data_IF_982993465441
#
_entry.id   IF_982993465441
#
_cell.length_a   1.000
_cell.length_b   1.000
_cell.length_c   1.000
_cell.angle_alpha   90.00
_cell.angle_beta   90.00
_cell.angle_gamma   90.00
#
_symmetry.space_group_name_H-M   'P 1'
#
loop_
_entity.id
_entity.type
_entity.pdbx_description
1 polymer ?
#
# COMPACT_ATOMS: atom_id res chain seq x y z
N UNK A 1 5.08 -21.91 -5.57
CA UNK A 1 6.21 -21.21 -5.40
C UNK A 1 5.38 -19.64 -4.90
N UNK A 2 6.45 -19.45 -3.78
CA UNK A 2 5.98 -17.89 -3.46
C UNK A 2 6.36 -16.97 -4.99
N UNK A 3 5.47 -15.94 -5.58
CA UNK A 3 5.37 -15.13 -6.16
C UNK A 3 6.26 -13.86 -6.59
N UNK A 4 6.94 -13.68 -7.81
CA UNK A 4 8.10 -13.20 -7.94
C UNK A 4 7.10 -11.79 -7.45
N UNK A 5 8.06 -11.19 -5.84
CA UNK A 5 7.72 -9.29 -6.42
C UNK A 5 8.31 -8.75 -6.98
N UNK A 6 7.49 -8.50 -7.75
CA UNK A 6 7.77 -6.92 -8.81
C UNK A 6 7.36 -5.26 -7.69
N UNK A 7 8.46 -5.01 -6.86
CA UNK A 7 9.03 -3.96 -6.55
C UNK A 7 8.26 -2.82 -7.82
N UNK A 8 7.74 -2.17 -7.82
CA UNK A 8 6.95 -1.20 -8.81
C UNK A 8 7.89 -0.33 -7.98
N UNK A 9 8.48 0.57 -8.54
CA UNK A 9 9.97 1.63 -8.62
C UNK A 9 9.44 2.78 -7.51
N UNK A 10 10.08 2.59 -6.81
CA UNK A 10 9.77 3.38 -5.17
C UNK A 10 9.70 5.45 -5.90
N UNK A 11 8.17 5.37 -5.72
CA UNK A 11 7.97 7.03 -5.96
C UNK A 11 7.97 7.62 -4.66
N UNK A 12 8.89 8.54 -4.59
CA UNK A 12 9.02 9.06 -2.96
C UNK A 12 7.99 10.47 -3.35
N UNK A 13 6.91 10.40 -2.97
CA UNK A 13 5.98 11.52 -2.57
C UNK A 13 6.55 12.69 -1.53
N UNK A 14 6.85 13.58 -1.43
CA UNK A 14 7.39 14.54 -0.19
C UNK A 14 6.05 15.30 0.10
N UNK A 15 5.86 14.97 1.41
CA UNK A 15 4.81 16.27 1.99
C UNK A 15 5.53 17.46 1.71
N UNK A 16 4.72 18.28 2.40
CA UNK A 16 4.80 19.79 2.46
C UNK A 16 6.13 20.17 3.32
N UNK A 17 6.92 19.46 4.02
CA UNK A 17 7.57 19.65 5.25
C UNK A 17 8.85 18.69 5.29
N UNK A 18 9.11 18.23 3.87
CA UNK A 18 10.36 17.86 3.08
C UNK A 18 11.33 16.31 3.61
N UNK A 19 10.41 16.14 4.34
CA UNK A 19 10.73 14.00 5.11
C UNK A 19 10.15 13.40 4.09
N UNK A 20 11.07 12.43 3.75
CA UNK A 20 10.57 11.61 2.45
C UNK A 20 9.98 10.40 2.54
N UNK A 21 8.28 10.56 2.75
CA UNK A 21 7.52 9.14 2.83
C UNK A 21 8.16 8.16 1.72
N UNK A 22 8.63 7.57 2.21
CA UNK A 22 9.27 6.43 0.68
C UNK A 22 7.99 5.56 0.51
N UNK A 23 7.90 5.81 -0.71
CA UNK A 23 6.34 5.22 -1.35
C UNK A 23 6.73 3.98 -1.93
N UNK A 24 6.58 2.72 -1.54
CA UNK A 24 7.37 1.49 -2.02
C UNK A 24 5.63 0.85 -3.19
N UNK A 25 5.74 0.47 -4.25
CA UNK A 25 4.48 -0.27 -4.75
C UNK A 25 5.30 -1.47 -5.08
N UNK A 26 4.08 -2.45 -4.42
CA UNK A 26 4.35 -3.93 -4.75
C UNK A 26 2.81 -4.78 -5.78
N UNK A 27 3.26 -5.26 -6.78
CA UNK A 27 2.13 -5.66 -7.64
C UNK A 27 1.92 -7.47 -7.33
N UNK A 28 0.72 -7.80 -6.56
CA UNK A 28 0.52 -9.48 -6.05
C UNK A 28 -0.79 -9.31 -6.38
N UNK A 29 0.05 -10.84 -7.00
CA UNK A 29 -1.67 -11.35 -7.17
C UNK A 29 -2.86 -12.05 -6.30
N UNK A 30 -2.77 -11.92 -5.43
CA UNK A 30 -3.85 -12.45 -4.02
C UNK A 30 -3.96 -11.46 -3.56
N UNK A 31 -4.69 -9.89 -3.68
CA UNK A 31 -4.82 -8.87 -2.74
C UNK A 31 -5.08 -9.12 -1.49
N UNK A 32 -6.34 -9.64 -1.66
CA UNK A 32 -7.24 -9.96 -0.79
C UNK A 32 -6.72 -11.16 0.69
N UNK A 33 -5.63 -11.98 0.17
CA UNK A 33 -5.18 -12.76 1.43
C UNK A 33 -3.85 -11.79 2.13
N UNK A 34 -3.39 -10.74 1.22
CA UNK A 34 -2.42 -10.24 1.18
C UNK A 34 -2.81 -8.80 2.28
N UNK A 35 -4.29 -8.44 2.18
CA UNK A 35 -5.04 -7.65 3.40
C UNK A 35 -5.60 -8.27 4.61
N UNK A 36 -5.80 -9.30 4.52
CA UNK A 36 -5.90 -10.35 4.97
C UNK A 36 -4.92 -10.66 6.24
N UNK A 37 -3.48 -11.24 5.35
CA UNK A 37 -2.55 -11.83 6.48
C UNK A 37 -2.55 -9.86 7.34
N UNK A 38 -2.17 -9.03 6.92
CA UNK A 38 -1.72 -7.81 7.52
C UNK A 38 -2.92 -7.53 8.39
N UNK A 39 -4.22 -7.19 8.13
CA UNK A 39 -4.61 -7.12 9.32
C UNK A 39 -5.09 -7.99 10.62
N UNK A 40 -5.00 -9.24 10.11
CA UNK A 40 -4.86 -10.42 11.30
C UNK A 40 -3.38 -10.31 12.43
N UNK A 41 -2.84 -9.72 11.70
CA UNK A 41 -1.49 -9.26 12.24
C UNK A 41 -1.62 -8.22 13.14
N UNK A 42 -2.57 -7.34 13.06
CA UNK A 42 -3.00 -6.19 13.57
C UNK A 42 -2.42 -4.80 12.56
N UNK A 43 -2.03 -4.93 11.80
CA UNK A 43 -1.01 -3.86 10.81
C UNK A 43 -2.59 -3.26 10.42
N UNK A 44 -2.41 -2.23 10.57
CA UNK A 44 -3.74 -1.06 10.13
C UNK A 44 -3.35 -0.63 8.59
N UNK A 45 -4.22 -1.30 7.67
CA UNK A 45 -4.72 -0.81 5.80
C UNK A 45 -4.88 0.52 5.73
N UNK A 46 -4.77 1.47 5.12
CA UNK A 46 -4.51 2.90 5.19
C UNK A 46 -4.94 3.27 3.69
N UNK A 47 -5.65 3.98 3.48
CA UNK A 47 -5.65 4.77 1.96
C UNK A 47 -4.51 6.09 2.00
N UNK A 48 -3.75 6.02 1.78
CA UNK A 48 -2.36 6.47 1.06
C UNK A 48 -2.18 7.58 0.17
N UNK A 49 -3.83 7.62 -0.34
CA UNK A 49 -4.62 9.23 -1.57
C UNK A 49 -5.22 9.81 -0.36
N UNK A 50 -5.55 9.70 1.10
CA UNK A 50 -6.10 10.36 1.79
C UNK A 50 -5.27 11.67 2.37
N UNK A 51 -5.46 12.29 3.12
CA UNK A 51 -4.76 13.51 3.54
C UNK A 51 -4.78 12.93 5.06
N UNK A 52 -5.56 11.87 5.40
CA UNK A 52 -5.88 11.85 7.07
C UNK A 52 -5.08 10.04 7.02
N UNK A 53 -4.27 9.83 5.76
CA UNK A 53 -4.81 8.02 5.97
C UNK A 53 -5.62 7.33 6.31
N UNK A 54 -6.44 7.24 5.80
CA UNK A 54 -7.65 6.66 6.21
C UNK A 54 -7.90 5.60 6.83
N UNK A 55 -7.86 4.99 7.81
CA UNK A 55 -8.30 3.21 7.91
C UNK A 55 -9.37 2.78 6.52
N UNK A 56 -8.72 1.39 6.23
CA UNK A 56 -9.22 0.42 5.08
C UNK A 56 -9.54 -0.52 5.60
N UNK A 57 -10.86 -0.92 5.25
CA UNK A 57 -11.97 -1.79 6.02
C UNK A 57 -11.84 -3.32 4.76
N UNK A 58 -11.26 -2.83 3.49
CA UNK A 58 -10.84 -3.93 2.19
C UNK A 58 -10.01 -3.30 1.36
N UNK A 59 -9.18 -3.78 0.22
CA UNK A 59 -8.26 -3.24 -0.47
C UNK A 59 -9.48 -2.38 -1.56
N UNK A 60 -9.47 -0.90 -1.97
CA UNK A 60 -9.70 -0.16 -2.92
C UNK A 60 -9.80 -0.04 -4.08
N UNK A 61 -10.61 -0.08 -5.13
CA UNK A 61 -10.46 0.37 -6.65
C UNK A 61 -10.12 1.75 -7.12
N UNK A 62 -9.17 1.95 -7.53
CA UNK A 62 -8.57 3.30 -8.01
C UNK A 62 -8.79 3.25 -9.37
N UNK A 63 -9.01 5.03 -9.30
CA UNK A 63 -9.30 5.37 -11.37
C UNK A 63 -8.09 4.55 -12.37
N UNK A 64 -7.49 4.24 -11.93
CA UNK A 64 -6.48 3.58 -12.99
C UNK A 64 -6.95 2.11 -13.09
N UNK A 65 -7.74 1.65 -12.39
CA UNK A 65 -7.82 0.22 -12.70
C UNK A 65 -7.47 -0.96 -11.54
N UNK A 66 -6.04 -0.91 -10.74
CA UNK A 66 -5.61 -1.26 -10.19
C UNK A 66 -6.93 -1.25 -8.43
N UNK A 67 -6.88 -2.65 -8.12
CA UNK A 67 -6.94 -2.74 -6.77
C UNK A 67 -5.91 -2.65 -5.77
N UNK A 68 -5.91 -1.76 -4.50
CA UNK A 68 -4.92 -1.57 -3.59
C UNK A 68 -5.68 -1.30 -2.27
N UNK A 69 -4.10 -1.55 -1.33
CA UNK A 69 -4.47 -0.97 0.04
C UNK A 69 -2.89 -0.44 0.47
N UNK A 70 -2.25 0.57 1.43
CA UNK A 70 -1.07 0.74 1.98
C UNK A 70 -1.37 0.23 3.06
N UNK A 71 -0.04 0.40 3.59
CA UNK A 71 0.29 -0.16 5.45
C UNK A 71 0.97 1.19 5.43
N UNK A 72 1.33 1.73 6.82
CA UNK A 72 2.62 2.92 7.32
C UNK A 72 2.78 1.72 7.90
N UNK A 73 4.84 1.86 7.84
CA UNK A 73 5.52 1.48 8.68
C UNK A 73 5.67 2.51 9.78
N UNK A 74 6.41 1.81 11.20
CA UNK A 74 6.48 2.49 12.64
C UNK A 74 7.57 3.55 12.01
N UNK A 75 8.24 3.48 11.01
CA UNK A 75 9.29 4.62 10.21
C UNK A 75 8.96 5.97 9.72
N UNK A 76 7.45 5.55 9.05
CA UNK A 76 6.51 7.04 8.64
C UNK A 76 6.45 5.83 7.37
N UNK A 77 7.34 5.58 6.56
CA UNK A 77 7.00 4.96 4.99
C UNK A 77 5.57 4.54 4.79
N UNK A 78 5.24 4.34 3.47
CA UNK A 78 4.57 3.69 2.77
C UNK A 78 4.23 2.70 1.98
N UNK A 79 3.92 1.52 1.97
CA UNK A 79 3.85 0.49 1.51
C UNK A 79 3.01 0.27 1.06
N UNK A 80 2.70 0.14 -0.55
CA UNK A 80 1.95 0.33 -1.57
C UNK A 80 1.65 -1.52 -1.89
N UNK A 81 0.30 -1.84 -1.60
CA UNK A 81 0.04 -2.97 -2.64
C UNK A 81 -0.96 -3.56 -3.23
N UNK A 82 -0.48 -3.51 -4.36
CA UNK A 82 -1.62 -2.91 -5.60
C UNK A 82 -1.95 -4.54 -6.29
N UNK A 83 -3.23 -4.51 -7.23
CA UNK A 83 -3.14 -5.57 -7.91
C UNK A 83 -3.52 -4.50 -9.15
N UNK A 84 -2.16 -4.89 -10.14
CA UNK A 84 -2.77 -4.15 -11.86
C UNK A 84 -3.41 -5.13 -12.65
N UNK A 85 -4.24 -4.41 -13.56
CA UNK A 85 -5.07 -4.96 -14.04
C UNK A 85 -4.35 -6.29 -15.30
#
# INVERSE_FOLDING_TARGET
>A
SPGQYLALTPYADRDSEGEPNMVVGFDVGRIDDYFKQVTEKGVKAIDHLSEDLKALERPVYRQWGAREFAVQTPDGDILVFSRLP
#
